data_IF_523144584137
#
_entry.id   IF_523144584137
#
_cell.length_a   1.000
_cell.length_b   1.000
_cell.length_c   1.000
_cell.angle_alpha   90.00
_cell.angle_beta   90.00
_cell.angle_gamma   90.00
#
_symmetry.space_group_name_H-M   'P 1'
#
loop_
_entity.id
_entity.type
_entity.pdbx_description
1 polymer ?
#
# COMPACT_ATOMS: atom_id res chain seq x y z
N UNK A 1 -11.17 -12.04 8.95
CA UNK A 1 -10.15 -11.14 8.30
C UNK A 1 -8.88 -11.77 7.59
N UNK A 2 -9.26 -12.46 6.51
CA UNK A 2 -7.81 -13.10 5.36
C UNK A 2 -7.28 -12.34 4.38
N UNK A 3 -6.21 -12.60 4.64
CA UNK A 3 -5.42 -11.96 3.54
C UNK A 3 -5.17 -13.07 2.49
N UNK A 4 -5.29 -13.05 1.24
CA UNK A 4 -5.33 -14.58 0.41
C UNK A 4 -3.48 -13.84 0.05
N UNK A 5 -2.78 -13.27 -0.01
CA UNK A 5 -1.70 -13.05 -0.70
C UNK A 5 -0.58 -13.71 0.51
N UNK A 6 0.50 -14.56 0.50
CA UNK A 6 1.53 -14.98 1.39
C UNK A 6 2.46 -13.44 1.53
N UNK A 7 3.42 -13.35 2.82
CA UNK A 7 4.08 -12.52 2.75
C UNK A 7 4.94 -12.45 2.05
N UNK A 8 5.43 -13.55 1.63
CA UNK A 8 6.44 -13.72 0.59
C UNK A 8 6.28 -12.58 -1.04
N UNK A 9 4.81 -13.46 -1.23
CA UNK A 9 4.09 -12.66 -2.43
C UNK A 9 4.59 -10.79 -2.30
N UNK A 10 3.85 -10.26 -1.61
CA UNK A 10 3.46 -9.11 -1.03
C UNK A 10 5.09 -8.31 -0.75
N UNK A 11 6.07 -8.81 0.05
CA UNK A 11 7.12 -8.33 -0.07
C UNK A 11 8.35 -8.26 -1.48
N UNK A 12 8.20 -9.50 -2.25
CA UNK A 12 8.70 -9.59 -3.29
C UNK A 12 8.37 -8.07 -4.22
N UNK A 13 6.61 -7.88 -4.49
CA UNK A 13 6.62 -6.75 -5.03
C UNK A 13 6.96 -5.23 -4.79
N UNK A 14 6.75 -5.64 -3.36
CA UNK A 14 7.69 -3.88 -2.42
C UNK A 14 9.56 -3.79 -2.86
N UNK A 15 10.39 -5.18 -3.10
CA UNK A 15 11.43 -5.28 -3.21
C UNK A 15 11.75 -4.01 -4.01
N UNK A 16 10.97 -4.10 -5.28
CA UNK A 16 11.61 -3.36 -6.43
C UNK A 16 10.61 -2.26 -6.35
N UNK A 17 9.88 -1.96 -5.87
CA UNK A 17 8.98 -1.37 -5.73
C UNK A 17 9.59 0.50 -5.49
N UNK A 18 9.26 1.55 -6.83
CA UNK A 18 9.57 2.26 -6.77
C UNK A 18 8.89 3.57 -5.93
N UNK A 19 7.87 3.39 -7.15
CA UNK A 19 6.90 4.59 -7.11
C UNK A 19 5.22 3.67 -7.59
N UNK A 20 5.17 2.81 -6.71
CA UNK A 20 3.99 2.47 -7.15
C UNK A 20 3.09 2.09 -5.55
N UNK A 21 1.82 2.48 -5.46
CA UNK A 21 1.45 1.58 -4.10
C UNK A 21 0.88 0.39 -4.00
N UNK A 22 0.99 -0.38 -3.82
CA UNK A 22 0.31 -2.24 -3.50
C UNK A 22 -0.83 -2.09 -2.44
N UNK A 23 -1.70 -2.11 -2.97
CA UNK A 23 -3.21 -2.33 -2.24
C UNK A 23 -3.72 -3.43 -2.18
N UNK A 24 -4.24 -4.14 -1.00
CA UNK A 24 -4.85 -5.76 -0.89
C UNK A 24 -6.13 -5.37 -0.20
N UNK A 25 -6.80 -6.00 -1.03
CA UNK A 25 -8.62 -5.68 -0.12
C UNK A 25 -8.49 -6.94 1.08
N UNK A 26 -8.87 -5.92 2.08
CA UNK A 26 -9.39 -6.70 3.21
C UNK A 26 -10.67 -6.16 3.86
N UNK A 27 -11.36 -7.50 3.64
CA UNK A 27 -12.83 -6.28 3.91
C UNK A 27 -13.27 -5.45 3.32
N UNK A 28 -13.51 -4.15 4.47
CA UNK A 28 -13.79 -3.14 4.12
C UNK A 28 -12.74 -2.11 4.20
N UNK A 29 -11.61 -2.76 3.99
CA UNK A 29 -10.31 -1.95 4.08
C UNK A 29 -9.18 -2.41 2.94
N UNK A 30 -8.43 -1.41 2.46
CA UNK A 30 -7.05 -1.68 2.02
C UNK A 30 -6.22 -1.48 2.54
N UNK A 31 -5.22 -3.06 2.43
CA UNK A 31 -3.97 -2.53 3.08
C UNK A 31 -2.64 -2.45 2.05
N UNK A 32 -1.77 -1.70 2.92
CA UNK A 32 -0.35 -1.96 1.67
C UNK A 32 0.40 -1.90 3.22
N UNK A 33 1.68 -2.18 2.63
CA UNK A 33 2.96 -3.17 3.28
C UNK A 33 4.29 -2.55 2.77
N UNK A 34 5.20 -2.04 3.87
CA UNK A 34 6.26 -1.55 3.84
C UNK A 34 6.52 -0.79 2.85
N UNK A 35 7.32 -0.82 1.89
CA UNK A 35 7.29 0.78 1.19
C UNK A 35 5.71 1.63 0.99
N UNK A 36 5.10 0.37 0.33
CA UNK A 36 3.44 0.87 -0.32
C UNK A 36 3.00 1.53 0.79
N UNK A 37 3.03 0.99 2.48
CA UNK A 37 2.33 1.51 3.58
C UNK A 37 2.89 2.91 4.02
N UNK A 38 4.66 3.09 3.69
CA UNK A 38 5.18 4.02 4.26
C UNK A 38 4.80 5.63 2.58
N UNK A 39 4.49 5.09 1.25
CA UNK A 39 3.98 6.15 0.40
C UNK A 39 2.40 6.68 0.76
N UNK A 40 1.87 5.17 1.37
CA UNK A 40 0.21 5.68 1.76
C UNK A 40 0.57 6.69 3.15
N UNK A 41 0.77 6.44 3.57
CA UNK A 41 1.49 7.07 4.88
C UNK A 41 1.33 8.86 4.87
N UNK A 42 2.11 9.03 4.01
CA UNK A 42 2.67 10.28 3.40
C UNK A 42 1.06 10.87 2.35
N UNK A 43 1.26 10.25 1.91
CA UNK A 43 -0.70 10.25 0.64
C UNK A 43 -1.35 10.66 1.54
N UNK A 44 -1.86 10.21 2.07
CA UNK A 44 -3.14 10.88 3.55
C UNK A 44 -2.37 11.16 4.65
N UNK A 45 -1.31 12.17 5.04
CA UNK A 45 -1.12 12.71 5.70
C UNK A 45 -1.44 11.96 6.86
N UNK A 46 -0.94 10.63 7.48
CA UNK A 46 -1.34 9.60 8.33
C UNK A 46 -2.69 9.84 8.71
N UNK A 47 -3.27 9.69 8.04
CA UNK A 47 -4.98 9.57 8.34
C UNK A 47 -5.18 8.45 9.27
N UNK A 48 -4.84 6.81 9.05
CA UNK A 48 -4.84 6.27 10.33
C UNK A 48 -2.99 5.59 10.64
N UNK A 49 -3.41 4.63 11.48
CA UNK A 49 -2.01 4.14 12.36
C UNK A 49 -1.36 3.23 11.77
N UNK A 50 0.10 3.07 11.74
CA UNK A 50 0.75 2.35 10.90
C UNK A 50 0.83 0.84 12.13
N UNK A 51 0.69 -0.48 11.60
CA UNK A 51 0.75 -1.56 12.33
C UNK A 51 2.28 -1.77 12.36
N UNK A 52 2.73 -3.02 12.91
CA UNK A 52 3.56 -3.94 12.81
C UNK A 52 2.90 -5.45 12.64
N UNK A 53 2.97 -6.13 11.64
CA UNK A 53 2.84 -7.81 11.54
C UNK A 53 4.30 -8.36 11.68
N UNK A 54 3.62 -9.74 11.95
CA UNK A 54 4.77 -10.80 11.74
C UNK A 54 3.75 -11.94 11.33
N UNK A 55 4.51 -11.97 10.71
CA UNK A 55 3.84 -13.75 9.31
C UNK A 55 4.77 -14.53 9.29
N UNK A 56 4.04 -16.07 9.36
CA UNK A 56 4.64 -17.05 9.28
C UNK A 56 5.71 -17.44 8.40
N UNK A 57 5.67 -16.69 7.19
CA UNK A 57 6.34 -17.25 6.29
C UNK A 57 6.67 -16.01 5.96
N UNK A 58 7.34 -15.50 6.91
CA UNK A 58 8.42 -14.11 6.64
C UNK A 58 8.91 -13.76 8.08
N UNK A 59 10.14 -13.80 7.79
CA UNK A 59 11.00 -14.15 9.34
C UNK A 59 11.04 -12.59 9.77
N UNK A 60 11.18 -11.21 9.26
CA UNK A 60 11.07 -10.00 9.57
C UNK A 60 9.89 -9.48 10.01
N UNK A 61 9.37 -8.74 10.61
CA UNK A 61 7.86 -7.77 10.54
C UNK A 61 8.20 -6.83 9.61
N UNK A 62 6.68 -6.53 9.08
CA UNK A 62 6.20 -5.83 8.28
C UNK A 62 5.63 -4.46 8.36
N UNK A 63 5.66 -3.62 7.84
CA UNK A 63 4.34 -2.38 8.47
C UNK A 63 3.56 -2.48 7.75
N UNK A 64 2.31 -1.82 7.99
CA UNK A 64 0.66 -2.01 7.43
C UNK A 64 -0.26 -1.28 7.68
N UNK A 65 -0.45 -0.47 6.47
CA UNK A 65 -1.21 0.42 6.79
C UNK A 65 -2.89 0.50 6.03
N UNK A 66 -3.46 0.65 6.94
CA UNK A 66 -5.09 0.57 6.02
C UNK A 66 -5.79 1.32 6.06
N UNK A 67 -6.42 1.40 5.14
CA UNK A 67 -7.43 2.71 4.90
C UNK A 67 -8.65 1.97 4.32
N UNK A 68 -9.92 3.05 5.10
CA UNK A 68 -11.31 2.26 4.86
C UNK A 68 -11.33 2.23 2.81
N UNK A 69 -12.15 1.67 2.35
CA UNK A 69 -12.25 1.16 0.81
C UNK A 69 -12.70 3.17 0.57
N UNK A 70 -13.77 3.76 0.91
CA UNK A 70 -13.95 5.03 0.50
C UNK A 70 -13.09 5.47 0.90
N UNK A 71 -11.89 6.05 1.56
CA UNK A 71 -11.08 6.93 1.32
C UNK A 71 -10.11 6.49 0.09
N UNK A 72 -9.88 5.33 -0.23
CA UNK A 72 -9.21 4.65 -1.50
C UNK A 72 -10.02 5.41 -2.62
N UNK A 73 -11.54 5.12 -2.73
CA UNK A 73 -12.03 5.55 -3.90
C UNK A 73 -11.69 7.18 -4.04
N UNK A 74 -11.53 7.92 -2.85
CA UNK A 74 -11.10 9.24 -3.38
C UNK A 74 -9.56 9.31 -3.84
N UNK A 75 -8.58 8.68 -3.46
CA UNK A 75 -7.46 8.61 -4.00
C UNK A 75 -7.57 8.09 -5.27
N UNK A 76 -8.25 7.26 -5.76
CA UNK A 76 -8.21 6.54 -7.15
C UNK A 76 -8.75 7.94 -8.35
N UNK A 77 -9.49 8.88 -7.26
CA UNK A 77 -9.99 10.07 -8.23
C UNK A 77 -8.77 10.46 -8.48
N UNK A 78 -8.01 10.83 -7.61
CA UNK A 78 -6.71 11.68 -8.05
C UNK A 78 -5.50 11.24 -8.48
N UNK A 79 -5.45 10.28 -8.91
CA UNK A 79 -3.85 9.19 -9.19
C UNK A 79 -4.47 8.37 -9.93
N UNK A 80 -3.40 8.04 -10.58
CA UNK A 80 -3.73 6.96 -11.97
C UNK A 80 -3.42 5.61 -11.12
N UNK A 81 -4.67 4.92 -11.49
CA UNK A 81 -4.66 3.39 -11.20
C UNK A 81 -3.87 2.43 -12.39
N UNK A 82 -2.50 2.14 -12.18
CA UNK A 82 -2.00 1.02 -13.00
C UNK A 82 -2.55 -0.42 -12.98
N UNK A 83 -3.21 -0.61 -12.07
CA UNK A 83 -3.72 -2.10 -12.28
C UNK A 83 -5.04 -2.47 -11.46
N UNK A 84 -6.31 -2.83 -11.21
CA UNK A 84 -7.51 -3.06 -10.67
C UNK A 84 -7.63 -4.32 -10.92
N UNK A 85 -8.11 -5.08 -9.28
CA UNK A 85 -8.68 -6.54 -9.62
C UNK A 85 -9.84 -5.91 -8.53
N UNK A 86 -10.50 -7.14 -7.83
CA UNK A 86 -11.85 -6.56 -6.47
C UNK A 86 -10.78 -6.77 -5.36
N UNK A 87 -9.72 -7.73 -5.16
CA UNK A 87 -8.60 -7.89 -4.00
C UNK A 87 -7.92 -7.17 -4.15
N UNK A 88 -7.04 -6.68 -5.29
CA UNK A 88 -5.77 -6.08 -5.49
C UNK A 88 -5.48 -4.40 -6.45
N UNK A 89 -5.12 -3.31 -6.10
CA UNK A 89 -4.74 -2.33 -6.78
C UNK A 89 -3.67 -1.89 -7.09
N UNK A 90 -3.14 -1.13 -7.42
CA UNK A 90 -2.13 -0.56 -8.02
C UNK A 90 -2.11 1.04 -8.33
N UNK A 91 -1.14 1.95 -7.41
CA UNK A 91 -1.37 3.48 -8.14
C UNK A 91 -0.08 3.47 -8.29
N UNK A 92 0.04 4.76 -8.95
CA UNK A 92 1.02 5.24 -9.81
C UNK A 92 1.75 6.59 -8.56
N UNK A 93 2.70 6.91 -8.11
CA UNK A 93 2.98 7.87 -7.17
C UNK A 93 4.05 8.56 -7.81
N UNK A 94 4.26 8.68 -9.13
CA UNK A 94 5.08 9.50 -9.77
C UNK A 94 5.32 10.89 -9.65
N UNK A 95 3.98 11.68 -9.38
CA UNK A 95 3.71 12.93 -9.11
C UNK A 95 3.98 13.47 -7.92
N UNK A 96 3.97 12.39 -6.89
CA UNK A 96 4.58 13.01 -5.22
C UNK A 96 5.92 12.66 -5.12
N UNK A 97 6.45 11.45 -6.06
CA UNK A 97 8.32 11.34 -5.30
C UNK A 97 8.43 12.54 -6.58
N UNK A 98 9.47 12.78 -5.77
CA UNK A 98 10.79 13.19 -5.48
C UNK A 98 10.82 14.75 -5.94
N UNK A 99 10.23 15.21 -5.95
CA UNK A 99 10.45 16.21 -6.14
C UNK A 99 10.23 16.46 -4.95
N UNK A 100 10.49 15.90 -4.92
CA UNK A 100 10.96 15.87 -4.45
C UNK A 100 11.74 16.13 -3.87
N UNK A 101 11.98 15.54 -3.66
CA UNK A 101 12.59 15.95 -3.51
C UNK A 101 13.71 16.28 -4.07
N UNK A 102 13.78 16.79 -4.86
CA UNK A 102 14.29 17.51 -4.45
C UNK A 102 14.26 18.45 -4.51
N UNK A 103 13.74 18.32 -5.18
CA UNK A 103 13.72 19.16 -5.16
C UNK A 103 13.84 19.81 -4.25
#
# INVERSE_FOLDING_TARGET
MLLQKSAKTIMKREYDNENRIHLYGISQYWAAFDKSAYLLEKMTNKESETTVLHFKDYPFPILMYCLHYEKVKDLCRKHIMAKQNPDYLQLLTHHIAPKSYSQ
#
